data_IF_413696838843
#
_entry.id   IF_413696838843
#
_cell.length_a   1.000
_cell.length_b   1.000
_cell.length_c   1.000
_cell.angle_alpha   90.00
_cell.angle_beta   90.00
_cell.angle_gamma   90.00
#
_symmetry.space_group_name_H-M   'P 1'
#
loop_
_entity.id
_entity.type
_entity.pdbx_description
1 polymer ?
#
# COMPACT_ATOMS: atom_id res chain seq x y z
N UNK A 1 -18.05 2.26 -1.48
CA UNK A 1 -17.04 1.74 -1.64
C UNK A 1 -16.08 2.38 -2.27
N UNK A 2 -15.29 3.01 -1.77
CA UNK A 2 -13.93 4.02 -2.69
C UNK A 2 -13.45 2.42 -3.19
N UNK A 3 -13.04 2.99 -4.48
CA UNK A 3 -12.09 1.95 -5.33
C UNK A 3 -10.43 1.59 -4.34
N UNK A 4 -10.40 2.56 -4.06
CA UNK A 4 -9.06 2.63 -3.07
C UNK A 4 -8.89 1.82 -1.99
N UNK A 5 -10.30 1.47 -1.57
CA UNK A 5 -10.20 0.03 -0.52
C UNK A 5 -10.11 -1.48 -1.26
N UNK A 6 -10.74 -1.51 -2.05
CA UNK A 6 -10.30 -2.44 -2.95
C UNK A 6 -9.23 -2.79 -3.31
N UNK A 7 -8.12 -1.67 -3.28
CA UNK A 7 -7.10 -1.62 -4.20
C UNK A 7 -6.19 -2.03 -2.96
N UNK A 8 -6.15 -1.39 -1.85
CA UNK A 8 -5.64 -1.52 -0.23
C UNK A 8 -5.72 -3.18 -0.16
N UNK A 9 -6.84 -3.94 -0.14
CA UNK A 9 -6.94 -4.78 0.15
C UNK A 9 -6.35 -6.12 -0.68
N UNK A 10 -6.58 -5.54 -2.16
CA UNK A 10 -5.23 -6.74 -2.62
C UNK A 10 -4.43 -6.12 -2.62
N UNK A 11 -3.72 -5.22 -1.91
CA UNK A 11 -1.85 -5.38 -1.62
C UNK A 11 -1.84 -6.08 -0.58
N UNK A 12 -2.75 -6.06 1.01
CA UNK A 12 -2.76 -6.31 1.82
C UNK A 12 -2.67 -7.73 2.11
N UNK A 13 -3.51 -8.32 1.44
CA UNK A 13 -3.38 -10.07 1.05
C UNK A 13 -2.28 -10.48 0.24
N UNK A 14 -1.67 -9.89 -1.00
CA UNK A 14 -0.39 -10.48 -1.57
C UNK A 14 0.84 -9.87 -0.57
N UNK A 15 0.77 -9.46 0.26
CA UNK A 15 1.63 -9.19 1.28
C UNK A 15 1.62 -10.08 2.00
N UNK A 16 0.17 -10.23 3.06
CA UNK A 16 0.01 -11.45 3.55
C UNK A 16 0.69 -13.06 3.55
N UNK A 17 -0.14 -13.27 1.80
CA UNK A 17 0.11 -14.68 1.31
C UNK A 17 1.59 -14.94 1.35
N UNK A 18 2.72 -13.76 1.03
CA UNK A 18 3.92 -13.70 0.96
C UNK A 18 4.56 -13.72 2.09
N UNK A 19 4.05 -14.07 3.53
CA UNK A 19 4.43 -13.59 5.25
C UNK A 19 5.22 -12.13 5.06
N UNK A 20 5.07 -11.14 4.46
CA UNK A 20 5.95 -9.92 4.86
C UNK A 20 4.73 -9.24 5.68
N UNK A 21 3.41 -9.40 6.12
CA UNK A 21 2.59 -8.93 6.61
C UNK A 21 3.16 -7.84 8.00
N UNK A 22 4.10 -8.84 8.74
CA UNK A 22 4.90 -8.18 9.80
C UNK A 22 5.66 -7.34 9.51
N UNK A 23 6.42 -7.04 8.22
CA UNK A 23 7.64 -6.05 8.07
C UNK A 23 6.68 -5.00 7.57
N UNK A 24 6.18 -5.58 6.58
CA UNK A 24 5.06 -4.04 5.99
C UNK A 24 4.32 -3.61 6.55
N UNK A 25 3.50 -3.67 7.89
CA UNK A 25 3.07 -2.98 9.06
C UNK A 25 3.96 -2.29 9.59
N UNK A 26 5.22 -2.71 10.10
CA UNK A 26 6.09 -2.04 10.92
C UNK A 26 6.93 -1.07 10.09
N UNK A 27 6.98 -1.22 8.60
CA UNK A 27 7.78 -0.33 7.66
C UNK A 27 6.77 0.64 7.26
N UNK A 28 5.38 0.49 7.00
CA UNK A 28 4.26 1.37 7.10
C UNK A 28 4.22 2.62 8.35
N UNK A 29 4.48 1.65 9.78
CA UNK A 29 4.02 2.47 10.55
C UNK A 29 5.15 3.42 11.10
N UNK A 30 6.38 2.88 10.93
CA UNK A 30 7.39 4.19 11.27
C UNK A 30 7.25 4.92 9.79
N UNK A 31 7.41 4.55 8.44
CA UNK A 31 7.12 4.92 7.60
C UNK A 31 6.26 6.12 6.94
N UNK A 32 4.82 6.39 7.58
CA UNK A 32 4.12 7.06 7.74
C UNK A 32 4.53 8.34 7.38
N UNK A 33 5.06 8.85 7.61
CA UNK A 33 5.41 10.39 6.55
C UNK A 33 6.21 10.20 5.72
N UNK A 34 7.03 8.76 5.55
CA UNK A 34 7.68 8.82 4.41
C UNK A 34 6.88 8.38 3.18
N UNK A 35 5.20 7.73 3.56
CA UNK A 35 4.16 6.94 2.73
C UNK A 35 4.39 8.54 1.43
N UNK A 36 3.71 9.23 2.18
CA UNK A 36 3.52 10.83 1.05
C UNK A 36 4.75 11.17 0.45
N UNK A 37 5.81 11.24 0.72
CA UNK A 37 7.37 11.28 -0.34
C UNK A 37 7.19 10.17 -1.05
N UNK A 38 6.34 8.56 -0.75
CA UNK A 38 6.85 8.13 -1.66
C UNK A 38 5.54 8.49 -2.73
N UNK A 39 4.68 8.82 -2.37
CA UNK A 39 3.10 8.59 -3.26
C UNK A 39 3.92 9.99 -4.47
N UNK A 40 4.98 11.37 -3.98
CA UNK A 40 4.98 12.26 -4.51
C UNK A 40 6.43 11.84 -5.47
N UNK A 41 6.89 10.97 -5.18
CA UNK A 41 8.12 10.12 -6.36
C UNK A 41 7.83 9.31 -6.93
N UNK A 42 6.43 8.43 -6.64
CA UNK A 42 5.60 7.37 -7.68
C UNK A 42 4.94 8.71 -8.62
N UNK A 43 4.89 9.56 -8.66
CA UNK A 43 4.14 10.99 -9.44
C UNK A 43 5.86 11.23 -10.77
N UNK A 44 6.57 11.32 -9.53
CA UNK A 44 8.08 11.65 -10.28
C UNK A 44 8.24 10.48 -11.41
N UNK A 45 8.01 9.40 -10.92
CA UNK A 45 8.53 8.16 -11.20
C UNK A 45 7.89 7.57 -12.58
N UNK A 46 6.18 7.99 -12.39
CA UNK A 46 5.07 7.70 -13.23
C UNK A 46 5.59 7.36 -14.70
N UNK A 47 6.12 8.16 -15.70
CA UNK A 47 6.74 8.06 -16.66
C UNK A 47 7.48 6.97 -17.37
N UNK A 48 8.43 6.78 -16.39
CA UNK A 48 9.39 5.44 -16.09
C UNK A 48 8.90 4.42 -16.21
N UNK A 49 7.96 4.29 -14.90
CA UNK A 49 7.44 3.05 -14.26
C UNK A 49 6.12 2.74 -15.73
N UNK A 50 5.31 3.65 -16.30
CA UNK A 50 4.69 3.45 -16.97
C UNK A 50 4.58 2.77 -18.40
N UNK A 51 6.44 2.10 -18.15
CA UNK A 51 6.81 1.40 -19.45
C UNK A 51 6.65 -0.38 -19.24
N UNK A 52 6.20 -0.49 -17.91
CA UNK A 52 6.11 -1.85 -17.06
C UNK A 52 5.15 -2.10 -16.36
N UNK A 53 4.38 -0.81 -16.15
CA UNK A 53 3.05 -1.29 -15.32
C UNK A 53 1.82 -0.27 -16.08
N UNK A 54 0.30 -0.19 -15.63
CA UNK A 54 -0.60 0.37 -16.21
C UNK A 54 -0.38 1.57 -15.29
N UNK A 55 -0.55 2.85 -15.52
CA UNK A 55 -0.52 4.29 -15.17
C UNK A 55 -1.44 4.74 -14.48
N UNK A 56 -2.39 3.71 -14.66
CA UNK A 56 -3.29 3.71 -13.28
C UNK A 56 -2.93 3.00 -12.03
N UNK A 57 -2.41 1.75 -11.88
CA UNK A 57 -2.57 1.18 -10.67
C UNK A 57 -1.16 2.20 -10.47
N UNK A 58 0.04 2.61 -11.17
CA UNK A 58 1.13 3.80 -10.53
C UNK A 58 0.26 4.67 -9.51
N UNK A 59 -0.94 5.72 -10.49
CA UNK A 59 -1.68 6.24 -9.54
C UNK A 59 -2.72 5.87 -8.44
N UNK A 60 -2.71 4.72 -8.66
CA UNK A 60 -3.27 4.46 -7.15
C UNK A 60 -2.59 4.03 -6.31
N UNK A 61 -1.52 3.86 -6.48
CA UNK A 61 -0.24 3.16 -4.98
C UNK A 61 0.02 4.54 -4.90
N UNK A 62 0.16 5.79 -5.55
CA UNK A 62 1.06 7.22 -5.65
C UNK A 62 -0.14 7.70 -4.20
N UNK A 63 -1.58 7.52 -4.69
CA UNK A 63 -2.73 8.17 -3.93
C UNK A 63 -2.72 8.18 -2.87
N UNK A 64 -2.94 6.40 -3.03
CA UNK A 64 -2.79 5.21 -1.57
C UNK A 64 -1.66 5.97 -0.40
N UNK A 65 -0.39 6.24 -1.31
CA UNK A 65 0.91 6.61 0.01
C UNK A 65 0.60 7.82 0.37
N UNK A 66 0.14 8.86 -0.85
CA UNK A 66 -0.59 10.44 0.13
C UNK A 66 -1.28 10.98 1.05
N UNK A 67 -2.67 9.11 0.84
CA UNK A 67 -3.44 9.60 2.20
C UNK A 67 -3.06 8.82 3.34
N UNK A 68 -2.73 9.73 4.22
CA UNK A 68 -2.65 8.89 5.48
C UNK A 68 -3.48 8.08 6.00
N UNK A 69 -5.11 8.41 5.84
CA UNK A 69 -6.12 7.50 6.07
C UNK A 69 -6.39 6.16 5.49
N UNK A 70 -6.02 6.23 4.09
CA UNK A 70 -5.69 5.33 3.60
C UNK A 70 -4.56 4.14 3.60
N UNK A 71 -3.43 5.04 4.24
CA UNK A 71 -1.90 3.91 5.02
C UNK A 71 -2.43 3.31 6.32
N UNK A 72 -3.47 4.46 7.07
CA UNK A 72 -4.09 3.80 8.21
C UNK A 72 -5.00 1.97 7.92
N UNK A 73 -5.80 2.40 6.79
CA UNK A 73 -6.75 1.44 6.21
C UNK A 73 -5.96 -0.16 6.31
N UNK A 74 -4.71 0.21 5.17
CA UNK A 74 -4.02 -0.63 4.77
C UNK A 74 -3.44 -1.10 6.00
N UNK A 75 -1.93 -0.61 6.83
CA UNK A 75 -1.77 -1.00 7.82
C UNK A 75 -3.02 -2.18 9.05
N UNK A 76 -4.39 -1.56 9.17
CA UNK A 76 -5.14 -2.04 10.26
C UNK A 76 -5.82 -3.26 9.19
N UNK A 77 -5.92 -3.25 7.58
CA UNK A 77 -6.28 -4.71 6.84
C UNK A 77 -5.08 -5.26 7.23
N UNK A 78 -3.66 -5.15 6.73
CA UNK A 78 -2.25 -5.98 7.08
C UNK A 78 -2.18 -7.10 8.91
N UNK A 79 -2.43 -5.84 9.82
CA UNK A 79 -2.57 -6.40 10.57
C UNK A 79 -3.66 -7.37 11.30
N UNK A 80 -4.74 -7.22 10.78
CA UNK A 80 -6.02 -7.80 10.81
C UNK A 80 -5.76 -9.53 10.27
N UNK A 81 -5.03 -9.23 8.90
CA UNK A 81 -5.11 -10.62 7.86
C UNK A 81 -3.26 -11.42 8.82
N UNK A 82 -2.69 -11.24 9.41
CA UNK A 82 -1.53 -11.53 10.42
C UNK A 82 -2.52 -12.50 11.06
N UNK A 83 -3.22 -12.04 11.99
CA UNK A 83 -4.12 -12.27 13.24
C UNK A 83 -4.93 -13.60 12.82
N UNK A 84 -5.42 -13.73 11.53
CA UNK A 84 -6.43 -14.44 10.82
C UNK A 84 -5.53 -15.87 10.41
N UNK A 85 -4.45 -15.87 9.81
CA UNK A 85 -3.47 -16.84 9.60
C UNK A 85 -2.79 -17.57 10.06
N UNK A 86 -2.42 -16.77 11.69
CA UNK A 86 -1.54 -17.68 12.73
C UNK A 86 -2.99 -18.65 13.60
N UNK A 87 -3.50 -19.29 13.19
CA UNK A 87 -4.86 -19.98 13.26
C UNK A 87 -4.72 -21.43 12.91
#
# INVERSE_FOLDING_TARGET
MHEQDAFVQSVATKLSERGWASTATAVLEVGRPLAFLGGQALWVAQPALSLFFDQETIRQFAQLLEDPTAVEALVQQLTQQEMTTNR
#
